data_IF_669792457550
#
_entry.id   IF_669792457550
#
_cell.length_a   1.000
_cell.length_b   1.000
_cell.length_c   1.000
_cell.angle_alpha   90.00
_cell.angle_beta   90.00
_cell.angle_gamma   90.00
#
_symmetry.space_group_name_H-M   'P 1'
#
loop_
_entity.id
_entity.type
_entity.pdbx_description
1 polymer ?
#
# COMPACT_ATOMS: atom_id res chain seq x y z
N UNK A 1 -0.71 -16.88 7.61
CA UNK A 1 0.27 -16.37 6.90
C UNK A 1 0.78 -15.01 7.79
N UNK A 2 2.49 -14.47 7.77
CA UNK A 2 2.83 -13.63 8.61
C UNK A 2 3.79 -13.08 7.47
N UNK A 3 4.95 -12.10 7.90
CA UNK A 3 5.71 -11.27 6.87
C UNK A 3 6.91 -11.53 8.21
N UNK A 4 8.37 -11.42 7.40
CA UNK A 4 9.82 -11.31 8.32
C UNK A 4 9.90 -9.91 8.69
N UNK A 5 9.67 -9.01 7.68
CA UNK A 5 9.90 -7.24 8.07
C UNK A 5 9.31 -6.50 7.75
N UNK A 6 8.99 -5.16 7.60
CA UNK A 6 8.50 -4.02 6.86
C UNK A 6 9.31 -3.78 6.28
N UNK A 7 10.70 -3.85 5.71
CA UNK A 7 11.54 -4.13 4.05
C UNK A 7 11.19 -4.87 2.96
N UNK A 8 11.88 -5.45 2.31
CA UNK A 8 11.44 -5.68 0.92
C UNK A 8 11.72 -7.26 0.89
N UNK A 9 11.91 -7.77 1.79
CA UNK A 9 11.70 -8.95 2.06
C UNK A 9 10.49 -9.55 2.39
N UNK A 10 9.89 -9.00 3.88
CA UNK A 10 8.43 -8.69 4.19
C UNK A 10 7.06 -8.63 2.77
N UNK A 11 7.93 -7.12 2.35
CA UNK A 11 7.03 -6.58 1.09
C UNK A 11 6.96 -7.95 0.36
N UNK A 12 8.09 -8.64 -0.53
CA UNK A 12 7.99 -9.85 -1.08
C UNK A 12 7.41 -10.97 -0.67
N UNK A 13 7.02 -11.38 0.09
CA UNK A 13 6.20 -12.06 1.22
C UNK A 13 4.54 -12.02 1.03
N UNK A 14 4.39 -10.45 1.34
CA UNK A 14 3.22 -10.11 1.06
C UNK A 14 2.86 -10.27 -0.19
N UNK A 15 3.29 -9.87 -1.62
CA UNK A 15 3.27 -10.30 -2.77
C UNK A 15 3.05 -11.88 -3.50
N UNK A 16 3.74 -12.61 -2.83
CA UNK A 16 4.18 -13.70 -3.10
C UNK A 16 2.32 -14.51 -2.78
N UNK A 17 2.01 -13.97 -1.08
CA UNK A 17 0.50 -14.25 -1.30
C UNK A 17 -0.52 -13.55 -1.64
N UNK A 18 -0.09 -12.59 -2.45
CA UNK A 18 -1.58 -11.82 -3.41
C UNK A 18 -1.58 -13.19 -4.15
N UNK A 19 -0.34 -12.57 -4.82
CA UNK A 19 -0.06 -14.05 -6.45
C UNK A 19 -1.00 -15.32 -5.90
N UNK A 20 -0.86 -15.95 -5.05
CA UNK A 20 -1.13 -17.22 -4.38
C UNK A 20 -2.92 -17.32 -4.84
N UNK A 21 -3.77 -15.82 -4.06
CA UNK A 21 -4.87 -15.69 -4.46
C UNK A 21 -5.07 -15.45 -5.45
N UNK A 22 -4.41 -14.36 -6.32
CA UNK A 22 -4.85 -13.67 -7.60
C UNK A 22 -5.69 -14.84 -8.70
N UNK A 23 -3.89 -16.37 -8.71
CA UNK A 23 -4.22 -17.55 -9.14
C UNK A 23 -5.73 -18.05 -9.16
N UNK A 24 -5.77 -18.40 -8.03
CA UNK A 24 -7.31 -18.83 -7.37
C UNK A 24 -8.53 -18.87 -7.98
N UNK A 25 -8.53 -16.32 -8.21
CA UNK A 25 -9.31 -15.89 -8.74
C UNK A 25 -9.16 -14.85 -9.74
N UNK A 26 -8.70 -15.08 -11.15
CA UNK A 26 -8.30 -14.35 -12.05
C UNK A 26 -8.68 -13.32 -12.23
N UNK A 27 -10.46 -12.99 -12.29
CA UNK A 27 -10.86 -12.04 -12.56
C UNK A 27 -11.33 -10.99 -10.91
N UNK A 28 -10.42 -10.81 -9.87
CA UNK A 28 -11.30 -10.35 -8.74
C UNK A 28 -10.09 -9.31 -8.36
N UNK A 29 -10.54 -8.32 -7.93
CA UNK A 29 -10.06 -7.22 -8.00
C UNK A 29 -9.90 -7.18 -6.61
N UNK A 30 -8.21 -6.92 -6.54
CA UNK A 30 -7.52 -7.09 -5.10
C UNK A 30 -6.94 -5.84 -4.55
N UNK A 31 -7.45 -5.44 -3.05
CA UNK A 31 -7.31 -4.26 -2.62
C UNK A 31 -6.54 -4.60 -1.16
N UNK A 32 -5.50 -4.09 -0.93
CA UNK A 32 -4.62 -4.15 0.06
C UNK A 32 -4.47 -2.86 0.95
N UNK A 33 -4.95 -3.13 2.39
CA UNK A 33 -5.39 -2.91 3.51
C UNK A 33 -4.13 -2.55 3.99
N UNK A 34 -3.63 -1.62 5.01
CA UNK A 34 -2.29 -1.51 5.56
C UNK A 34 -2.46 -0.61 6.99
N UNK A 35 -2.29 -1.10 7.53
CA UNK A 35 -2.29 -0.15 9.37
C UNK A 35 -0.56 0.30 9.96
N UNK A 36 -0.98 1.72 10.62
CA UNK A 36 0.68 1.74 11.12
C UNK A 36 1.70 1.65 10.40
N UNK A 37 2.83 1.37 10.60
CA UNK A 37 4.13 0.57 9.92
C UNK A 37 3.70 -0.23 8.92
N UNK A 38 2.61 -0.87 8.55
CA UNK A 38 2.85 -1.58 7.59
C UNK A 38 2.19 -1.20 6.46
N UNK A 39 2.22 0.40 6.03
CA UNK A 39 2.07 1.40 5.19
C UNK A 39 3.02 1.41 4.44
N UNK A 40 3.99 0.95 4.75
CA UNK A 40 5.71 0.58 4.28
C UNK A 40 5.49 -0.42 3.33
N UNK A 41 4.72 -0.90 3.30
CA UNK A 41 4.48 -2.65 3.24
C UNK A 41 3.58 -2.63 1.88
N UNK A 42 2.57 -1.69 2.14
CA UNK A 42 2.07 -1.12 0.89
C UNK A 42 2.40 -0.24 -0.10
N UNK A 43 2.87 0.85 0.30
CA UNK A 43 4.05 1.60 -0.65
C UNK A 43 5.41 0.84 -1.43
N UNK A 44 5.87 -0.15 -0.97
CA UNK A 44 6.47 -1.07 -1.86
C UNK A 44 6.23 -2.21 -2.42
N UNK A 45 4.91 -2.85 -1.88
CA UNK A 45 4.09 -3.34 -2.83
C UNK A 45 3.57 -2.53 -4.33
N UNK A 46 2.57 -1.64 -3.83
CA UNK A 46 2.73 -0.58 -4.76
C UNK A 46 4.29 -0.27 -6.25
N UNK A 47 4.86 -0.16 -5.62
CA UNK A 47 6.25 0.12 -6.05
C UNK A 47 6.64 -0.96 -6.99
N UNK A 48 6.47 -2.05 -7.03
CA UNK A 48 6.63 -3.12 -7.62
C UNK A 48 6.04 -3.35 -8.83
N UNK A 49 6.92 -4.21 -9.43
CA UNK A 49 6.45 -4.26 -11.23
C UNK A 49 5.77 -5.46 -11.40
N UNK A 50 5.64 -6.32 -10.42
CA UNK A 50 4.49 -7.53 -10.38
C UNK A 50 3.63 -6.95 -9.94
N UNK A 51 3.11 -6.94 -8.70
CA UNK A 51 2.31 -6.88 -7.60
C UNK A 51 1.57 -5.21 -7.30
N UNK A 52 2.40 -4.52 -8.36
CA UNK A 52 2.02 -2.85 -8.11
C UNK A 52 1.01 -2.59 -9.32
N UNK A 53 1.33 -3.75 -10.83
CA UNK A 53 0.40 -3.90 -11.61
C UNK A 53 -0.86 -4.82 -11.49
N UNK A 54 -1.05 -5.30 -10.42
CA UNK A 54 -2.34 -6.36 -10.09
C UNK A 54 -3.32 -5.37 -8.90
N UNK A 55 -2.43 -4.43 -7.99
CA UNK A 55 -3.42 -4.20 -7.09
C UNK A 55 -4.51 -3.29 -7.68
N UNK A 56 -5.53 -3.54 -7.37
CA UNK A 56 -6.88 -2.47 -7.36
C UNK A 56 -7.09 -1.00 -6.55
N UNK A 57 -6.84 -0.95 -5.13
CA UNK A 57 -6.92 -0.10 -4.44
C UNK A 57 -5.92 -0.51 -3.25
N UNK A 58 -5.23 0.76 -2.37
CA UNK A 58 -4.96 0.48 -1.70
C UNK A 58 -5.15 1.40 -0.28
N UNK A 59 -5.35 0.76 1.11
CA UNK A 59 -6.24 1.39 2.20
C UNK A 59 -4.91 1.33 3.27
N UNK A 60 -4.96 2.97 3.58
CA UNK A 60 -3.90 3.59 4.55
C UNK A 60 -4.80 3.51 5.76
N UNK A 61 -4.63 3.45 7.05
CA UNK A 61 -5.02 2.90 7.97
C UNK A 61 -4.23 3.79 9.35
N UNK A 62 -4.35 5.22 9.47
CA UNK A 62 -3.44 5.37 10.61
C UNK A 62 -2.02 5.40 10.36
N UNK A 63 -1.73 6.23 8.79
CA UNK A 63 -0.80 5.34 8.58
C UNK A 63 0.51 6.08 8.08
N UNK A 64 1.58 5.85 7.25
CA UNK A 64 2.32 6.63 6.71
C UNK A 64 2.25 7.08 5.33
N UNK A 65 2.75 8.24 5.21
CA UNK A 65 2.67 8.58 3.30
C UNK A 65 4.21 7.90 3.10
N UNK A 66 4.10 8.17 1.57
CA UNK A 66 5.51 7.78 1.21
C UNK A 66 5.97 8.53 -0.55
N UNK A 67 6.53 9.29 -1.13
CA UNK A 67 6.39 9.92 -1.97
C UNK A 67 6.85 9.16 -2.80
N UNK A 68 7.71 7.98 -2.71
CA UNK A 68 8.03 7.24 -3.60
C UNK A 68 6.83 6.43 -4.90
N UNK A 69 5.52 6.84 -4.32
CA UNK A 69 4.69 6.06 -4.64
C UNK A 69 4.03 7.12 -6.23
N UNK A 70 4.37 8.70 -6.26
CA UNK A 70 4.20 9.21 -7.35
C UNK A 70 5.28 8.74 -8.56
N UNK A 71 6.00 7.97 -8.37
CA UNK A 71 6.79 7.35 -9.58
C UNK A 71 6.59 6.15 -9.14
N UNK A 72 5.59 4.92 -8.49
CA UNK A 72 5.23 3.75 -8.64
C UNK A 72 4.46 3.31 -9.90
N UNK A 73 4.28 2.12 -10.42
CA UNK A 73 4.01 1.50 -10.84
C UNK A 73 2.23 1.43 -10.56
N UNK A 74 1.97 1.50 -9.77
CA UNK A 74 0.39 1.40 -8.93
C UNK A 74 0.04 3.20 -9.43
N UNK A 75 1.10 3.79 -9.19
CA UNK A 75 0.37 5.42 -9.68
C UNK A 75 0.19 5.72 -10.88
N UNK A 76 1.24 4.83 -11.70
CA UNK A 76 0.86 4.86 -13.12
C UNK A 76 -0.33 4.57 -13.71
N UNK A 77 -0.59 3.71 -12.96
CA UNK A 77 -2.28 2.83 -13.09
C UNK A 77 -3.34 3.35 -12.62
N UNK A 78 -3.11 4.79 -11.94
CA UNK A 78 -4.13 5.29 -11.26
C UNK A 78 -4.93 5.02 -10.37
N UNK A 79 -4.51 3.92 -9.51
CA UNK A 79 -4.78 2.82 -8.20
C UNK A 79 -5.13 3.60 -7.47
N UNK A 80 -6.52 3.51 -7.09
CA UNK A 80 -7.17 4.17 -6.00
C UNK A 80 -6.72 4.30 -4.61
N UNK A 81 -6.43 5.43 -3.83
CA UNK A 81 -5.66 5.14 -2.36
C UNK A 81 -6.79 5.95 -1.25
N UNK A 82 -7.31 5.27 -0.95
CA UNK A 82 -7.89 5.51 0.56
C UNK A 82 -7.44 5.43 1.98
N UNK A 83 -7.19 6.76 2.61
CA UNK A 83 -6.64 7.14 3.66
C UNK A 83 -7.77 7.33 4.89
N UNK A 84 -8.15 6.65 5.84
CA UNK A 84 -8.34 6.72 7.33
C UNK A 84 -7.24 6.91 8.40
N UNK A 85 -7.61 8.43 8.69
CA UNK A 85 -6.55 8.90 9.65
C UNK A 85 -7.01 9.68 10.63
N UNK A 86 -6.30 9.28 12.22
CA UNK A 86 -6.88 9.43 13.31
C UNK A 86 -6.00 11.43 13.53
N UNK A 87 -6.87 12.19 13.54
CA UNK A 87 -6.49 13.34 13.47
C UNK A 87 -5.65 14.01 15.29
N UNK A 88 -5.89 13.23 15.94
CA UNK A 88 -4.75 13.62 17.11
C UNK A 88 -4.08 12.08 16.79
N UNK A 89 -3.35 11.80 16.11
CA UNK A 89 -2.36 10.81 15.88
C UNK A 89 -1.13 11.45 16.37
N UNK A 90 -0.80 10.56 17.43
CA UNK A 90 0.72 11.25 17.47
C UNK A 90 2.09 11.09 17.22
N UNK A 91 1.80 9.74 16.49
CA UNK A 91 3.13 8.71 15.80
C UNK A 91 2.97 9.38 14.04
N UNK A 92 1.89 9.70 13.55
CA UNK A 92 1.67 9.87 12.35
C UNK A 92 0.68 11.38 11.98
N UNK A 93 1.26 11.97 12.10
CA UNK A 93 0.43 13.51 11.66
C UNK A 93 -0.66 13.69 10.78
N UNK A 94 -1.70 13.75 10.78
CA UNK A 94 -2.78 14.58 9.84
C UNK A 94 -2.12 15.23 9.34
N UNK A 95 -1.59 16.37 9.04
CA UNK A 95 -1.03 17.57 8.52
C UNK A 95 -0.12 16.67 7.17
N UNK A 96 0.58 15.66 7.89
CA UNK A 96 1.32 15.25 6.78
C UNK A 96 0.41 13.88 5.71
N UNK A 97 -0.49 13.17 6.45
CA UNK A 97 -1.47 12.46 5.71
C UNK A 97 -1.65 13.39 4.58
N UNK A 98 -2.68 14.41 5.16
CA UNK A 98 -3.44 15.41 4.32
C UNK A 98 -2.61 16.11 2.75
N UNK A 99 -1.41 16.54 3.50
CA UNK A 99 -0.40 17.32 2.30
C UNK A 99 -0.47 16.35 1.05
N UNK A 100 0.44 14.79 1.75
CA UNK A 100 0.24 13.89 0.96
C UNK A 100 -0.79 13.55 -0.03
N UNK A 101 -2.26 13.22 0.53
CA UNK A 101 -3.12 13.12 -0.24
C UNK A 101 -3.82 14.22 -1.11
N UNK A 102 -3.38 15.33 -0.76
CA UNK A 102 -3.82 16.27 -1.97
C UNK A 102 -2.67 16.49 -3.19
N UNK A 103 -1.52 15.69 -3.19
CA UNK A 103 -0.61 15.76 -3.99
C UNK A 103 -1.19 14.43 -4.68
N UNK A 104 -1.35 13.78 -4.53
CA UNK A 104 -2.05 12.40 -5.51
C UNK A 104 -3.42 12.01 -6.32
#
# INVERSE_FOLDING_TARGET
>A
PDFSDFGDKGAAQVAALIDHYAEKSPSAKIFVACGSMGGSLCWKLAARNDTGRRINGLLLLGSLWDESFLVSPAFRRHVPVFFGQGSKDPVFPIEKQEAFFRSI
#
